data_IF_865892335198
#
_entry.id   IF_865892335198
#
_cell.length_a   1.000
_cell.length_b   1.000
_cell.length_c   1.000
_cell.angle_alpha   90.00
_cell.angle_beta   90.00
_cell.angle_gamma   90.00
#
_symmetry.space_group_name_H-M   'P 1'
#
loop_
_entity.id
_entity.type
_entity.pdbx_description
1 polymer ?
#
# COMPACT_ATOMS: atom_id res chain seq x y z
N UNK A 1 -12.30 -12.26 7.80
CA UNK A 1 -12.72 -10.73 8.10
C UNK A 1 -13.91 -10.30 6.97
N UNK A 2 -15.36 -10.30 7.43
CA UNK A 2 -16.22 -9.89 6.37
C UNK A 2 -16.23 -8.63 5.82
N UNK A 3 -15.46 -7.75 6.52
CA UNK A 3 -15.58 -6.21 5.91
C UNK A 3 -14.76 -5.77 4.93
N UNK A 4 -15.62 -5.21 4.18
CA UNK A 4 -14.81 -4.19 2.79
C UNK A 4 -13.31 -4.18 3.44
N UNK A 5 -11.94 -3.97 2.70
CA UNK A 5 -11.08 -3.57 2.70
C UNK A 5 -10.27 -2.81 1.18
N UNK A 6 -10.38 -2.17 0.57
CA UNK A 6 -10.56 -1.39 -0.44
C UNK A 6 -9.26 -1.11 -0.54
N UNK A 7 -8.70 -0.94 -1.76
CA UNK A 7 -7.38 -0.12 -2.24
C UNK A 7 -7.03 0.78 -2.18
N UNK A 8 -6.62 1.76 -1.78
CA UNK A 8 -6.15 3.22 -1.61
C UNK A 8 -5.34 3.52 -2.51
N UNK A 9 -5.99 5.23 -3.16
CA UNK A 9 -4.63 5.67 -3.69
C UNK A 9 -3.82 6.52 -2.66
N UNK A 10 -2.32 6.37 -2.45
CA UNK A 10 -1.78 7.03 -1.12
C UNK A 10 -1.98 8.81 -0.87
N UNK A 11 -2.37 9.21 -2.28
CA UNK A 11 -2.78 10.33 -1.61
C UNK A 11 -4.25 10.61 -0.61
N UNK A 12 -5.14 9.60 -1.02
CA UNK A 12 -6.30 9.58 -0.16
C UNK A 12 -6.49 9.06 1.15
N UNK A 13 -5.39 8.64 1.60
CA UNK A 13 -5.36 8.07 3.15
C UNK A 13 -5.43 8.79 4.24
N UNK A 14 -5.32 9.84 4.47
CA UNK A 14 -5.36 10.94 5.19
C UNK A 14 -7.02 11.41 5.21
N UNK A 15 -7.60 11.19 3.83
CA UNK A 15 -9.03 12.08 3.51
C UNK A 15 -10.33 10.53 3.69
N UNK A 16 -10.02 9.62 3.94
CA UNK A 16 -10.61 8.70 3.94
C UNK A 16 -11.49 7.83 5.67
N UNK A 17 -12.15 7.75 5.00
CA UNK A 17 -13.22 7.40 6.47
C UNK A 17 -13.38 5.74 6.24
N UNK A 18 -12.21 5.30 5.89
CA UNK A 18 -11.83 3.62 5.82
C UNK A 18 -11.11 3.31 6.78
N UNK A 19 -11.40 2.32 7.76
CA UNK A 19 -10.08 2.18 8.99
C UNK A 19 -8.80 1.08 8.76
N UNK A 20 -9.60 0.48 7.62
CA UNK A 20 -8.87 -0.68 7.35
C UNK A 20 -8.92 -0.72 5.81
N UNK A 21 -7.61 -0.96 4.94
CA UNK A 21 -7.43 -0.59 3.68
C UNK A 21 -6.26 -1.10 3.11
N UNK A 22 -5.96 -1.30 1.83
CA UNK A 22 -5.06 -2.01 1.36
C UNK A 22 -3.98 -1.25 0.52
N UNK A 23 -2.90 -1.76 0.69
CA UNK A 23 -1.76 -0.73 -0.42
C UNK A 23 -0.95 -1.39 -0.84
N UNK A 24 -0.83 -1.43 -2.38
CA UNK A 24 0.12 -1.82 -3.23
C UNK A 24 1.68 -1.24 -3.33
N UNK A 25 2.43 -1.66 -3.44
CA UNK A 25 3.66 -0.47 -2.62
C UNK A 25 4.71 -1.45 -3.16
N UNK A 26 6.03 -0.88 -3.36
CA UNK A 26 7.40 -1.45 -3.44
C UNK A 26 8.11 -0.41 -2.58
N UNK A 27 8.37 -2.06 -1.68
CA UNK A 27 9.66 -1.72 -0.69
C UNK A 27 10.84 -0.89 -0.90
N UNK A 28 11.55 0.13 -0.76
CA UNK A 28 12.25 0.84 -0.88
C UNK A 28 13.41 1.05 0.35
N UNK A 29 13.09 0.92 1.89
CA UNK A 29 14.00 0.20 2.69
C UNK A 29 13.05 -0.44 3.69
N UNK A 30 13.90 -1.24 4.96
CA UNK A 30 13.23 -1.19 5.94
C UNK A 30 14.36 -0.87 7.35
N UNK A 31 14.27 0.75 7.86
CA UNK A 31 15.22 0.85 8.34
C UNK A 31 15.45 0.48 9.86
N UNK A 32 14.55 0.03 9.46
CA UNK A 32 14.31 -0.56 11.31
C UNK A 32 13.48 -1.72 11.32
N UNK A 33 13.67 -2.79 12.74
CA UNK A 33 12.44 -4.16 12.61
C UNK A 33 11.16 -3.22 12.72
N UNK A 34 10.37 -2.29 13.05
CA UNK A 34 9.15 -1.53 13.05
C UNK A 34 8.90 -0.79 12.25
N UNK A 35 9.57 -0.46 11.14
CA UNK A 35 9.44 0.74 10.55
C UNK A 35 9.58 0.59 8.48
N UNK A 36 8.95 1.13 7.54
CA UNK A 36 9.63 0.88 6.21
C UNK A 36 9.47 2.20 5.70
N UNK A 37 10.35 2.15 4.32
CA UNK A 37 9.95 3.29 3.37
C UNK A 37 9.30 2.54 2.26
N UNK A 38 8.41 3.56 1.81
CA UNK A 38 7.95 2.02 0.06
C UNK A 38 7.52 3.53 -0.58
N UNK A 39 7.38 3.06 -1.79
CA UNK A 39 7.09 3.41 -3.24
C UNK A 39 5.85 3.15 -3.37
N UNK A 40 4.57 4.04 -3.49
CA UNK A 40 3.56 4.02 -4.17
C UNK A 40 2.64 4.45 -5.11
N UNK A 41 2.20 3.75 -6.19
CA UNK A 41 1.57 4.34 -7.69
C UNK A 41 0.61 5.21 -7.08
N UNK A 42 0.37 6.52 -7.84
CA UNK A 42 -0.37 7.72 -7.66
C UNK A 42 -1.20 8.09 -8.54
N UNK A 43 -0.58 7.87 -10.02
CA UNK A 43 -0.97 9.12 -11.28
C UNK A 43 -0.63 8.00 -12.10
N UNK A 44 -1.92 7.52 -13.19
CA UNK A 44 -1.65 6.60 -14.32
C UNK A 44 -1.20 7.17 -15.38
N UNK A 45 -2.14 8.78 -14.93
CA UNK A 45 -1.34 9.62 -16.70
C UNK A 45 0.15 9.77 -16.77
N UNK A 46 0.34 10.31 -15.29
CA UNK A 46 2.02 10.86 -15.42
C UNK A 46 3.25 9.17 -14.81
N UNK A 47 2.83 8.54 -14.61
CA UNK A 47 2.93 7.20 -13.98
C UNK A 47 4.13 7.57 -12.92
N UNK A 48 3.43 8.74 -11.88
CA UNK A 48 4.14 8.22 -10.67
C UNK A 48 3.65 7.93 -9.28
N UNK A 49 4.92 8.04 -8.87
CA UNK A 49 4.95 7.19 -7.60
C UNK A 49 5.16 8.13 -6.55
N UNK A 50 4.56 8.02 -4.94
CA UNK A 50 4.88 8.63 -4.27
C UNK A 50 5.91 7.96 -3.28
N UNK A 51 6.66 8.42 -2.22
CA UNK A 51 8.06 7.90 -1.10
C UNK A 51 6.45 7.99 -0.49
N UNK A 52 6.57 7.13 0.66
CA UNK A 52 6.30 6.96 1.82
C UNK A 52 6.80 6.49 2.87
N UNK A 53 6.96 7.33 3.87
CA UNK A 53 7.92 7.61 5.14
C UNK A 53 7.85 7.13 6.18
N UNK A 54 8.47 6.15 7.55
CA UNK A 54 8.24 5.89 8.62
C UNK A 54 6.79 5.17 8.68
N UNK A 55 6.82 4.18 7.98
CA UNK A 55 5.75 3.48 8.15
C UNK A 55 5.78 2.06 9.15
N UNK A 56 4.74 2.39 9.76
CA UNK A 56 4.76 1.64 11.34
C UNK A 56 4.41 -0.24 11.07
N UNK A 57 5.23 -1.10 11.43
CA UNK A 57 4.76 -2.13 11.45
C UNK A 57 4.20 -2.86 12.69
N UNK A 58 3.06 -3.56 12.66
CA UNK A 58 2.27 -4.04 13.83
C UNK A 58 3.58 -5.66 14.22
N UNK A 59 3.54 -6.29 13.29
CA UNK A 59 5.10 -7.15 12.84
C UNK A 59 6.09 -7.06 13.24
N UNK A 60 7.17 -7.16 14.48
CA UNK A 60 8.14 -6.63 14.34
C UNK A 60 9.51 -7.84 13.89
N UNK A 61 8.89 -9.00 13.67
CA UNK A 61 10.07 -10.34 13.25
C UNK A 61 9.90 -10.17 11.39
N UNK A 62 9.34 -9.57 10.91
CA UNK A 62 8.99 -9.50 9.33
C UNK A 62 9.96 -8.70 8.76
N UNK A 63 10.65 -9.46 7.65
CA UNK A 63 11.26 -8.97 6.89
C UNK A 63 10.87 -8.91 5.91
N UNK A 64 11.48 -7.34 5.00
CA UNK A 64 11.07 -7.30 3.65
C UNK A 64 12.19 -6.84 2.89
N UNK A 65 11.79 -7.86 1.49
CA UNK A 65 13.04 -7.86 0.50
C UNK A 65 12.89 -6.49 -0.30
N UNK A 66 13.98 -5.59 -0.62
CA UNK A 66 14.20 -4.30 -1.27
C UNK A 66 13.72 -4.64 -2.50
N UNK A 67 13.27 -3.55 -2.58
CA UNK A 67 12.46 -3.28 -4.91
C UNK A 67 11.58 -4.86 -4.56
N UNK A 68 11.00 -5.38 -3.55
CA UNK A 68 9.76 -6.14 -4.36
C UNK A 68 9.00 -5.77 -3.44
N UNK A 69 7.71 -6.22 -4.31
CA UNK A 69 6.20 -5.67 -4.01
C UNK A 69 5.56 -6.37 -3.63
N UNK A 70 4.53 -5.56 -2.70
CA UNK A 70 3.79 -6.20 -1.74
C UNK A 70 1.94 -5.80 -1.71
N UNK A 71 1.55 -6.34 -0.90
CA UNK A 71 0.27 -5.88 -1.02
C UNK A 71 0.17 -5.93 0.42
N UNK A 72 0.07 -4.73 1.31
CA UNK A 72 -0.24 -4.06 2.45
C UNK A 72 -1.81 -3.93 2.90
N UNK A 73 -2.06 -4.46 4.39
CA UNK A 73 -3.10 -4.41 4.78
C UNK A 73 -2.66 -3.84 5.78
N UNK A 74 -3.63 -2.52 5.89
CA UNK A 74 -3.35 -0.97 6.70
C UNK A 74 -4.25 -0.97 7.38
N UNK A 75 -3.99 -0.45 8.94
CA UNK A 75 -5.08 0.67 9.36
C UNK A 75 -4.60 2.06 8.94
N UNK A 76 -5.84 2.77 9.50
CA UNK A 76 -5.45 4.38 9.23
C UNK A 76 -5.36 4.56 10.76
N UNK A 77 -4.39 5.52 10.91
CA UNK A 77 -3.94 6.32 12.24
C UNK A 77 -5.42 7.31 12.91
N UNK A 78 -5.67 7.16 13.89
CA UNK A 78 -6.30 7.89 14.53
C UNK A 78 -5.87 9.42 14.86
N UNK A 79 -4.90 8.97 14.91
CA UNK A 79 -4.07 10.07 15.18
C UNK A 79 -4.11 11.82 14.05
N UNK A 80 -4.44 11.94 12.79
CA UNK A 80 -4.13 12.75 11.80
C UNK A 80 -3.35 12.97 11.34
N UNK A 81 -2.31 12.18 11.69
CA UNK A 81 -0.62 12.35 10.64
C UNK A 81 -1.13 11.27 9.56
N UNK A 82 -0.10 11.71 7.96
CA UNK A 82 -0.25 10.54 7.22
C UNK A 82 0.21 9.15 7.72
N UNK A 83 0.82 8.96 8.86
CA UNK A 83 1.61 7.66 9.24
C UNK A 83 -0.02 6.71 9.49
N UNK A 84 -0.15 5.47 8.53
CA UNK A 84 -0.92 4.15 8.55
C UNK A 84 0.19 3.14 9.32
N UNK A 85 -0.89 2.14 10.29
CA UNK A 85 -0.37 1.21 10.72
C UNK A 85 -0.54 -0.19 9.47
N UNK A 86 1.11 -0.94 9.17
CA UNK A 86 0.57 -1.84 8.51
C UNK A 86 0.54 -3.04 9.77
N UNK A 87 -0.55 -3.84 9.42
CA UNK A 87 -1.33 -5.00 9.91
C UNK A 87 -0.72 -6.50 9.56
N UNK A 88 -0.25 -6.42 8.02
CA UNK A 88 -0.22 -7.62 7.66
C UNK A 88 0.43 -7.37 6.07
N UNK A 89 0.85 -8.06 5.41
CA UNK A 89 1.09 -8.22 3.93
C UNK A 89 1.33 -9.10 3.26
N UNK A 90 1.26 -9.61 1.71
CA UNK A 90 1.24 -10.17 0.90
C UNK A 90 1.95 -10.20 -0.22
N UNK A 91 3.46 -11.00 -0.39
CA UNK A 91 4.12 -10.72 -1.56
C UNK A 91 3.47 -10.53 -2.77
N UNK A 92 3.75 -9.88 -3.60
CA UNK A 92 3.89 -10.33 -4.91
C UNK A 92 4.61 -10.08 -5.85
N UNK A 93 4.97 -11.39 -6.10
CA UNK A 93 6.91 -11.78 -6.84
C UNK A 93 6.20 -11.92 -8.47
N UNK A 94 7.10 -10.69 -9.06
CA UNK A 94 6.81 -10.65 -10.49
C UNK A 94 8.20 -11.99 -11.18
N UNK A 95 7.88 -12.24 -12.11
CA UNK A 95 8.56 -12.76 -12.85
C UNK A 95 10.33 -11.56 -13.39
N UNK A 96 10.93 -13.08 -13.95
CA UNK A 96 12.38 -12.43 -13.95
C UNK A 96 12.44 -11.32 -15.09
N UNK A 97 13.14 -10.06 -15.07
CA UNK A 97 12.58 -8.91 -15.78
C UNK A 97 10.97 -8.33 -16.03
N UNK A 98 10.24 -8.69 -15.55
CA UNK A 98 8.63 -8.29 -15.51
C UNK A 98 8.96 -7.09 -14.47
N UNK A 99 8.08 -6.46 -14.49
CA UNK A 99 8.01 -4.56 -14.20
C UNK A 99 6.38 -4.90 -13.63
N UNK A 100 6.05 -4.36 -12.36
CA UNK A 100 4.70 -4.00 -12.24
C UNK A 100 4.17 -2.44 -13.12
N UNK A 101 3.07 -2.58 -13.50
CA UNK A 101 2.24 -1.82 -13.84
C UNK A 101 1.63 -0.67 -13.44
N UNK A 102 2.18 0.55 -13.11
CA UNK A 102 1.68 1.72 -12.63
C UNK A 102 0.54 2.04 -12.75
N UNK A 103 -0.38 1.80 -14.44
CA UNK A 103 -1.27 2.21 -14.29
C UNK A 103 -2.44 0.95 -13.86
N UNK A 104 -1.70 -0.12 -14.03
CA UNK A 104 -3.11 -1.19 -13.30
C UNK A 104 -3.13 -1.24 -12.29
N UNK A 105 -1.93 -0.47 -11.36
CA UNK A 105 -2.73 -0.40 -10.25
C UNK A 105 -3.34 0.71 -9.45
N UNK A 106 -2.86 1.88 -10.11
CA UNK A 106 -3.63 2.80 -10.28
C UNK A 106 -5.58 2.77 -10.74
N UNK A 107 -5.47 2.19 -11.87
CA UNK A 107 -6.95 1.84 -12.33
C UNK A 107 -7.38 0.69 -11.55
N UNK A 108 -6.50 -0.37 -10.75
CA UNK A 108 -7.71 -1.34 -9.72
C UNK A 108 -7.90 -0.48 -8.25
N UNK A 109 -6.67 0.40 -7.47
CA UNK A 109 -7.31 1.26 -6.70
C UNK A 109 -8.18 2.15 -7.22
N UNK A 110 -8.81 2.72 -8.57
CA UNK A 110 -9.76 3.28 -8.74
C UNK A 110 -10.95 2.43 -9.19
N UNK A 111 -11.10 1.34 -9.32
CA UNK A 111 -12.13 0.72 -10.10
C UNK A 111 -12.82 -0.23 -8.81
N UNK A 112 -12.07 -0.37 -7.60
CA UNK A 112 -12.05 -1.16 -6.12
C UNK A 112 -12.83 -0.02 -5.60
N UNK A 113 -13.09 1.18 -5.49
CA UNK A 113 -13.83 1.72 -4.81
C UNK A 113 -14.96 2.21 -5.80
N UNK A 114 -14.98 2.36 -7.10
CA UNK A 114 -15.86 2.85 -7.97
C UNK A 114 -17.07 1.51 -7.34
N UNK A 115 -16.88 -0.44 -7.59
CA UNK A 115 -17.67 -1.03 -7.53
C UNK A 115 -17.02 -1.82 -6.34
N UNK A 116 -17.98 -1.51 -5.02
CA UNK A 116 -17.52 -1.89 -3.66
C UNK A 116 -17.99 -3.65 -3.74
N UNK A 117 -18.85 -3.54 -4.28
CA UNK A 117 -19.65 -4.77 -4.30
C UNK A 117 -18.83 -6.65 -5.11
N UNK A 118 -18.03 -5.75 -5.97
CA UNK A 118 -17.05 -6.74 -6.67
C UNK A 118 -15.84 -6.91 -5.74
N UNK A 119 -15.24 -6.50 -4.94
CA UNK A 119 -14.01 -6.16 -4.14
C UNK A 119 -14.00 -6.72 -2.86
#
# INVERSE_FOLDING_TARGET
MSSETPRLNPNEISNSTVSIFRLIAQVVSQPTQSSLILKSPVDAKTNEMITLNNIKLTVTDKTYEVDQWYEFICRASDSGDVGFLVLDSVSCPLQENEQMSIKGVVALQNLSKKFPDLY
#
